data_IF_153398873613
#
_entry.id   IF_153398873613
#
_cell.length_a   1.000
_cell.length_b   1.000
_cell.length_c   1.000
_cell.angle_alpha   90.00
_cell.angle_beta   90.00
_cell.angle_gamma   90.00
#
_symmetry.space_group_name_H-M   'P 1'
#
loop_
_entity.id
_entity.type
_entity.pdbx_description
1 polymer ?
#
# COMPACT_ATOMS: atom_id res chain seq x y z
N UNK A 1 16.61 -25.11 -14.11
CA UNK A 1 15.24 -24.61 -13.75
C UNK A 1 15.02 -23.75 -14.99
N UNK A 2 13.97 -23.63 -15.65
CA UNK A 2 13.19 -22.76 -16.58
C UNK A 2 13.29 -21.30 -16.14
N UNK A 3 13.60 -20.48 -16.89
CA UNK A 3 13.64 -18.88 -16.08
C UNK A 3 12.80 -18.35 -17.02
N UNK A 4 11.86 -17.32 -16.95
CA UNK A 4 11.23 -16.48 -17.90
C UNK A 4 9.86 -16.91 -17.76
N UNK A 5 8.94 -16.89 -16.65
CA UNK A 5 7.77 -17.43 -16.21
C UNK A 5 7.52 -16.28 -15.74
N UNK A 6 6.34 -15.80 -16.25
CA UNK A 6 5.14 -14.36 -15.80
C UNK A 6 5.01 -14.66 -14.49
N UNK A 7 5.42 -13.23 -14.05
CA UNK A 7 4.84 -13.70 -12.20
C UNK A 7 4.05 -12.43 -12.15
N UNK A 8 3.69 -11.21 -12.67
CA UNK A 8 3.35 -10.81 -13.09
C UNK A 8 2.65 -9.29 -14.05
N UNK A 9 1.29 -9.11 -14.16
CA UNK A 9 0.80 -8.57 -14.83
C UNK A 9 0.57 -6.99 -14.70
N UNK A 10 0.32 -6.00 -15.19
CA UNK A 10 -0.58 -4.87 -14.89
C UNK A 10 -0.94 -3.98 -16.30
N UNK A 11 -2.01 -3.65 -15.91
CA UNK A 11 -2.41 -2.78 -17.10
C UNK A 11 -2.70 -0.96 -16.66
N UNK A 12 -2.24 -0.50 -16.89
CA UNK A 12 -2.27 1.43 -16.72
C UNK A 12 -4.39 1.83 -17.17
N UNK A 13 -4.72 2.06 -16.40
CA UNK A 13 -6.07 2.41 -16.17
C UNK A 13 -6.37 3.63 -17.09
N UNK A 14 -4.93 4.64 -17.68
CA UNK A 14 -5.11 5.62 -18.44
C UNK A 14 -5.37 5.29 -19.93
N UNK A 15 -4.74 4.52 -20.36
CA UNK A 15 -4.66 3.70 -21.76
C UNK A 15 -5.11 1.90 -22.06
N UNK A 16 -5.66 1.63 -22.58
CA UNK A 16 -6.48 0.02 -22.73
C UNK A 16 -5.34 -0.43 -23.60
N UNK A 17 -4.46 -1.33 -23.36
CA UNK A 17 -3.00 -2.29 -23.79
C UNK A 17 -1.97 -1.58 -23.57
N UNK A 18 -1.92 -0.25 -22.65
CA UNK A 18 -0.23 -0.35 -21.87
C UNK A 18 -0.58 -1.26 -20.90
N UNK A 19 0.18 -2.21 -20.92
CA UNK A 19 0.47 -3.41 -20.13
C UNK A 19 2.06 -3.33 -19.89
N UNK A 20 2.17 -3.54 -18.15
CA UNK A 20 3.54 -4.10 -17.75
C UNK A 20 3.70 -5.90 -17.76
N UNK A 21 4.59 -6.38 -17.89
CA UNK A 21 4.82 -7.87 -17.38
C UNK A 21 6.16 -7.58 -16.87
N UNK A 22 5.87 -8.50 -15.59
CA UNK A 22 7.03 -8.93 -14.78
C UNK A 22 7.25 -9.95 -15.09
N UNK A 23 8.94 -10.87 -14.51
CA UNK A 23 9.21 -12.51 -15.00
C UNK A 23 10.01 -12.80 -13.79
N UNK A 24 10.26 -14.18 -13.46
CA UNK A 24 11.16 -14.74 -12.40
C UNK A 24 12.56 -14.24 -12.39
N UNK A 25 13.06 -14.07 -13.62
CA UNK A 25 14.35 -14.01 -14.32
C UNK A 25 14.70 -12.23 -13.82
N UNK A 26 13.82 -11.15 -13.77
CA UNK A 26 14.16 -9.68 -13.49
C UNK A 26 13.47 -9.25 -14.16
N UNK A 27 13.17 -9.61 -15.52
CA UNK A 27 13.14 -8.65 -16.65
C UNK A 27 11.48 -8.33 -16.36
N UNK A 28 11.67 -7.07 -17.10
CA UNK A 28 9.81 -6.43 -17.04
C UNK A 28 9.95 -5.89 -18.03
N UNK A 29 8.69 -6.25 -18.67
CA UNK A 29 8.27 -5.65 -20.41
C UNK A 29 7.31 -4.46 -20.26
N UNK A 30 7.44 -3.82 -20.97
CA UNK A 30 6.12 -2.74 -21.49
C UNK A 30 5.82 -2.93 -22.90
N UNK A 31 3.97 -3.22 -22.97
CA UNK A 31 3.77 -3.10 -24.19
C UNK A 31 2.75 -1.47 -24.32
N UNK A 32 2.51 -1.45 -25.73
CA UNK A 32 1.90 0.31 -25.64
C UNK A 32 0.46 -0.33 -26.79
N UNK A 33 0.86 -1.47 -27.19
CA UNK A 33 -0.28 -1.26 -28.39
C UNK A 33 -0.97 -2.83 -27.88
N UNK A 34 -1.49 -3.30 -27.14
CA UNK A 34 -2.24 -4.16 -26.46
C UNK A 34 -1.54 -5.75 -26.47
N UNK A 35 -0.29 -5.85 -26.04
CA UNK A 35 0.66 -6.84 -26.33
C UNK A 35 1.10 -7.70 -27.61
N UNK A 36 1.02 -6.75 -28.59
CA UNK A 36 1.41 -7.20 -29.97
C UNK A 36 3.05 -6.73 -30.19
N UNK A 37 3.07 -6.10 -29.34
CA UNK A 37 5.06 -5.87 -29.32
C UNK A 37 5.31 -5.57 -27.51
N UNK A 38 6.61 -5.86 -27.07
CA UNK A 38 7.13 -5.88 -26.03
C UNK A 38 8.58 -5.20 -26.08
N UNK A 39 8.84 -3.90 -25.28
CA UNK A 39 9.78 -3.54 -25.19
C UNK A 39 10.35 -3.78 -23.51
N UNK A 40 11.65 -4.91 -23.37
CA UNK A 40 12.21 -4.55 -22.22
C UNK A 40 12.81 -3.35 -21.73
N UNK A 41 12.43 -3.25 -20.28
CA UNK A 41 12.06 -1.83 -20.07
C UNK A 41 13.26 -1.76 -18.30
N UNK A 42 13.70 -3.11 -17.97
CA UNK A 42 14.57 -3.11 -16.42
C UNK A 42 15.87 -3.16 -17.24
N UNK A 43 16.18 -2.94 -17.75
CA UNK A 43 17.89 -2.96 -18.16
C UNK A 43 18.84 -1.99 -16.91
N UNK A 44 18.31 -1.26 -16.10
CA UNK A 44 19.47 -0.65 -14.58
C UNK A 44 18.94 -1.67 -13.63
N UNK A 45 17.46 -2.43 -13.41
CA UNK A 45 17.46 -3.07 -11.91
C UNK A 45 18.34 -4.34 -11.91
N UNK A 46 18.15 -4.82 -10.53
CA UNK A 46 18.80 -5.91 -9.91
C UNK A 46 18.73 -7.25 -11.32
N UNK A 47 19.27 -7.69 -11.91
CA UNK A 47 19.15 -8.85 -12.24
C UNK A 47 18.99 -10.31 -11.76
N UNK A 48 18.60 -11.01 -12.38
CA UNK A 48 18.57 -12.60 -11.89
C UNK A 48 17.33 -12.49 -10.36
N UNK A 49 17.02 -11.41 -10.31
CA UNK A 49 15.66 -11.37 -8.91
C UNK A 49 14.37 -11.42 -9.67
N UNK A 50 13.16 -12.72 -8.72
CA UNK A 50 11.81 -12.48 -9.04
C UNK A 50 11.26 -11.34 -9.00
N UNK A 51 10.88 -10.69 -10.24
CA UNK A 51 9.64 -9.50 -10.05
C UNK A 51 8.61 -9.94 -8.98
N UNK A 52 8.35 -9.75 -8.08
CA UNK A 52 7.09 -9.96 -7.09
C UNK A 52 6.11 -8.92 -7.85
N UNK A 53 6.02 -7.92 -8.46
CA UNK A 53 5.10 -7.00 -8.97
C UNK A 53 5.45 -6.19 -9.48
N UNK A 54 4.57 -5.64 -10.85
CA UNK A 54 4.24 -4.69 -11.36
C UNK A 54 3.22 -4.37 -11.38
N UNK A 55 2.86 -2.28 -11.51
CA UNK A 55 1.68 -2.20 -10.78
C UNK A 55 1.76 -0.57 -11.73
N UNK A 56 0.88 -0.82 -12.82
CA UNK A 56 0.83 0.71 -13.15
C UNK A 56 0.20 1.86 -12.15
N UNK A 57 0.49 3.27 -12.47
CA UNK A 57 0.16 4.18 -11.18
C UNK A 57 -1.33 4.65 -11.85
N UNK A 58 -2.08 4.67 -10.74
CA UNK A 58 -3.66 4.72 -10.62
C UNK A 58 -3.74 6.51 -10.72
N UNK A 59 -2.71 7.13 -10.54
CA UNK A 59 -2.66 9.00 -11.01
C UNK A 59 -1.81 9.38 -12.08
N UNK A 60 -1.15 8.79 -12.16
CA UNK A 60 0.06 9.18 -13.87
C UNK A 60 0.26 7.96 -14.73
N UNK A 61 -0.02 8.61 -16.33
CA UNK A 61 0.22 7.20 -17.01
C UNK A 61 1.39 6.97 -16.86
N UNK A 62 2.54 7.67 -17.27
CA UNK A 62 3.39 7.49 -17.37
C UNK A 62 4.31 6.79 -15.94
N UNK A 63 3.93 6.56 -14.96
CA UNK A 63 4.29 5.89 -13.94
C UNK A 63 4.01 4.39 -13.78
N UNK A 64 4.89 3.75 -13.21
CA UNK A 64 4.86 2.76 -12.91
C UNK A 64 5.76 2.10 -12.29
N UNK A 65 5.30 1.18 -11.02
CA UNK A 65 6.03 0.48 -9.84
C UNK A 65 6.97 -0.60 -10.03
N UNK A 66 7.94 -1.32 -9.35
CA UNK A 66 7.96 -2.42 -9.96
C UNK A 66 8.50 -2.96 -8.31
N UNK A 67 8.51 -4.02 -7.36
CA UNK A 67 9.07 -4.88 -6.68
C UNK A 67 9.28 -6.05 -7.12
N UNK A 68 11.34 -6.12 -6.55
CA UNK A 68 12.14 -7.74 -6.74
C UNK A 68 12.03 -8.18 -5.31
N UNK A 69 12.14 -9.44 -5.21
CA UNK A 69 12.45 -10.40 -4.66
C UNK A 69 13.30 -11.50 -4.65
N UNK A 70 14.48 -11.56 -3.71
CA UNK A 70 15.86 -12.50 -4.11
C UNK A 70 15.41 -13.41 -2.86
N UNK A 71 14.88 -13.55 -2.16
CA UNK A 71 14.94 -14.67 -1.18
C UNK A 71 15.10 -15.99 -1.76
N UNK A 72 14.80 -16.43 -3.20
CA UNK A 72 15.44 -17.82 -3.79
C UNK A 72 17.14 -17.73 -3.83
N UNK A 73 17.65 -16.76 -3.76
CA UNK A 73 18.70 -16.29 -3.89
C UNK A 73 19.52 -16.01 -2.56
N UNK A 74 19.13 -16.31 -1.75
CA UNK A 74 19.81 -15.63 -0.06
C UNK A 74 19.81 -14.16 -0.41
N UNK A 75 19.00 -13.44 -1.04
CA UNK A 75 18.96 -12.28 -0.93
C UNK A 75 17.80 -11.66 -0.13
N UNK A 76 17.90 -11.24 0.86
CA UNK A 76 16.47 -10.21 1.47
C UNK A 76 16.85 -8.71 1.33
N UNK A 77 17.55 -8.28 1.09
CA UNK A 77 17.52 -6.95 0.60
C UNK A 77 15.65 -6.05 0.23
N UNK A 78 15.44 -5.07 0.55
CA UNK A 78 14.28 -4.65 -0.13
C UNK A 78 14.42 -4.44 -1.33
N UNK A 79 13.65 -4.66 -2.24
CA UNK A 79 13.78 -3.84 -3.85
C UNK A 79 12.80 -3.27 -3.80
N UNK A 80 12.43 -1.93 -4.05
CA UNK A 80 11.03 -1.64 -4.37
C UNK A 80 11.60 0.08 -5.20
N UNK A 81 11.17 -0.34 -6.75
CA UNK A 81 10.77 1.21 -7.53
C UNK A 81 9.94 1.59 -7.85
N UNK A 82 10.39 2.81 -8.69
CA UNK A 82 9.42 4.20 -9.27
C UNK A 82 9.98 4.23 -10.50
N UNK A 83 9.26 4.49 -11.73
CA UNK A 83 9.46 4.69 -12.91
C UNK A 83 8.52 6.17 -12.91
N UNK A 84 8.70 7.23 -13.41
CA UNK A 84 7.70 8.25 -13.92
C UNK A 84 7.90 8.51 -15.44
N UNK A 85 8.35 7.51 -16.31
CA UNK A 85 8.31 7.42 -17.91
C UNK A 85 8.51 6.31 -18.68
N UNK A 86 7.77 5.61 -18.30
CA UNK A 86 6.99 4.03 -18.62
C UNK A 86 8.31 2.97 -18.65
N UNK A 87 8.82 3.09 -17.02
CA UNK A 87 10.15 1.96 -17.00
C UNK A 87 11.56 2.63 -17.91
N UNK A 88 11.57 3.29 -18.71
CA UNK A 88 13.10 3.92 -19.31
C UNK A 88 14.08 3.84 -18.10
N UNK A 89 13.24 4.90 -17.26
CA UNK A 89 14.50 4.94 -15.86
C UNK A 89 13.74 4.56 -14.60
N UNK A 90 14.23 3.93 -13.63
CA UNK A 90 13.64 3.66 -12.09
C UNK A 90 14.96 4.48 -11.32
N UNK A 91 13.83 4.94 -10.23
CA UNK A 91 14.62 5.30 -8.84
C UNK A 91 14.20 3.94 -8.17
N UNK A 92 14.90 3.96 -7.24
CA UNK A 92 14.72 3.27 -5.58
C UNK A 92 14.23 3.79 -4.62
N UNK A 93 12.98 3.56 -3.85
CA UNK A 93 12.37 3.76 -3.18
C UNK A 93 12.48 2.64 -1.75
N UNK A 94 13.18 2.28 -1.54
CA UNK A 94 13.47 0.99 -0.65
C UNK A 94 13.95 1.35 0.69
N UNK A 95 14.58 2.85 0.65
CA UNK A 95 14.87 3.26 2.07
C UNK A 95 14.16 3.22 2.94
N UNK A 96 14.65 2.86 4.19
CA UNK A 96 13.51 2.28 5.21
C UNK A 96 12.73 1.41 5.10
N UNK A 97 12.60 0.57 4.13
CA UNK A 97 11.78 -1.00 4.39
C UNK A 97 13.01 -1.80 4.71
N UNK A 98 12.34 -3.05 5.16
CA UNK A 98 13.19 -3.91 5.88
C UNK A 98 12.53 -5.52 5.15
N UNK A 99 13.81 -6.17 4.80
CA UNK A 99 13.09 -7.89 4.26
C UNK A 99 12.74 -7.58 2.51
N UNK A 100 12.45 -8.52 2.12
CA UNK A 100 12.13 -9.13 0.62
C UNK A 100 10.94 -8.07 0.87
N UNK A 101 10.42 -7.99 -0.44
CA UNK A 101 9.25 -7.09 -1.29
C UNK A 101 8.46 -7.84 -1.90
N UNK A 102 7.21 -7.71 -1.07
CA UNK A 102 6.15 -8.64 -1.96
C UNK A 102 5.59 -8.14 -3.09
N UNK A 103 4.98 -6.90 -2.81
CA UNK A 103 3.81 -6.08 -3.07
C UNK A 103 4.26 -4.73 -3.34
N UNK A 104 3.80 -4.13 -4.44
CA UNK A 104 3.35 -2.40 -3.49
C UNK A 104 2.35 -2.15 -4.17
N UNK A 105 1.57 -1.20 -3.90
CA UNK A 105 0.27 -0.71 -4.07
C UNK A 105 0.26 0.97 -3.84
N UNK A 106 -0.09 1.65 -4.83
CA UNK A 106 -0.63 3.23 -5.02
C UNK A 106 -1.75 3.35 -4.41
N UNK A 107 -1.96 4.24 -3.16
CA UNK A 107 -3.59 4.54 -3.05
C UNK A 107 -4.23 5.34 -3.86
N UNK A 108 -5.69 4.60 -3.98
CA UNK A 108 -6.20 5.25 -5.46
C UNK A 108 -6.94 6.68 -5.15
N UNK A 109 -6.39 7.31 -4.07
CA UNK A 109 -7.50 8.67 -3.61
C UNK A 109 -6.43 9.81 -3.38
N UNK A 110 -5.34 9.49 -2.83
CA UNK A 110 -4.02 9.95 -2.39
C UNK A 110 -2.70 9.37 -2.87
N UNK A 111 -2.49 10.06 -4.12
CA UNK A 111 -1.07 9.76 -4.92
C UNK A 111 0.30 9.66 -4.10
N UNK A 112 0.11 10.31 -2.88
CA UNK A 112 1.71 10.32 -1.86
C UNK A 112 1.28 9.08 -1.17
N UNK A 113 0.50 8.29 -1.03
CA UNK A 113 0.11 6.97 -0.31
C UNK A 113 0.83 6.00 -0.60
N UNK A 114 1.98 4.98 -0.12
CA UNK A 114 2.12 4.12 -0.87
C UNK A 114 2.19 2.61 0.29
N UNK A 115 1.47 1.71 -0.31
CA UNK A 115 1.55 0.66 0.52
C UNK A 115 2.66 -0.74 -0.06
N UNK A 116 2.97 -1.19 1.06
CA UNK A 116 4.12 -2.08 0.54
C UNK A 116 4.12 -3.41 1.55
N UNK A 117 3.79 -4.37 1.07
CA UNK A 117 4.23 -5.94 1.78
C UNK A 117 5.59 -6.45 1.76
N UNK A 118 5.98 -6.64 2.70
CA UNK A 118 6.97 -7.52 2.64
C UNK A 118 7.41 -8.92 3.71
N UNK A 119 8.17 -9.92 3.61
CA UNK A 119 8.28 -11.09 4.18
C UNK A 119 8.19 -10.66 6.72
N UNK A 120 8.18 -9.31 6.58
CA UNK A 120 8.35 -8.95 7.64
C UNK A 120 7.11 -7.99 8.29
N UNK A 121 5.86 -8.06 7.55
CA UNK A 121 4.51 -6.90 7.80
C UNK A 121 4.33 -5.72 6.52
N UNK A 122 3.52 -5.38 6.85
CA UNK A 122 3.11 -4.08 6.23
C UNK A 122 3.51 -2.63 6.46
N UNK A 123 3.79 -1.90 5.27
CA UNK A 123 4.63 -0.54 5.54
C UNK A 123 3.93 0.38 4.72
N UNK A 124 3.81 1.45 5.25
CA UNK A 124 3.39 3.07 4.68
C UNK A 124 3.92 3.63 4.13
N UNK A 125 3.89 4.75 2.86
CA UNK A 125 4.54 5.66 2.42
C UNK A 125 3.39 6.87 2.50
N UNK A 126 4.06 7.99 3.40
CA UNK A 126 2.93 9.52 3.08
C UNK A 126 3.65 10.29 1.81
N UNK A 127 4.59 10.03 0.81
CA UNK A 127 5.48 10.64 0.93
C UNK A 127 6.25 10.39 -0.85
N UNK A 128 5.45 9.04 -1.31
CA UNK A 128 5.36 8.86 -2.58
C UNK A 128 7.05 7.66 -2.32
N UNK A 129 7.14 7.59 -1.26
CA UNK A 129 8.04 6.15 -1.28
C UNK A 129 9.49 7.01 -0.69
N UNK A 130 9.44 8.09 -0.24
CA UNK A 130 11.18 8.91 0.07
C UNK A 130 11.19 8.13 1.69
N UNK A 131 9.79 7.94 2.45
CA UNK A 131 9.79 7.29 3.91
C UNK A 131 8.98 6.17 3.96
N UNK A 132 9.32 5.31 4.54
CA UNK A 132 8.22 4.25 5.04
C UNK A 132 8.24 4.12 6.68
N UNK A 133 6.85 4.11 7.06
CA UNK A 133 6.47 3.23 8.35
C UNK A 133 5.81 2.00 8.46
N UNK A 134 6.28 1.41 10.03
CA UNK A 134 5.51 0.28 10.08
C UNK A 134 3.88 0.32 10.31
N UNK A 135 3.20 -0.13 9.33
CA UNK A 135 1.85 -0.14 9.18
C UNK A 135 1.26 -1.22 10.02
N UNK A 136 1.65 -2.30 10.51
CA UNK A 136 1.46 -3.53 10.81
C UNK A 136 0.46 -3.79 12.32
N UNK A 137 0.15 -2.14 12.99
CA UNK A 137 -0.73 -1.97 14.22
C UNK A 137 -2.07 -3.00 14.42
N UNK A 138 -2.25 -4.24 14.85
CA UNK A 138 -2.91 -4.67 15.43
C UNK A 138 -2.75 -6.26 14.37
N UNK A 139 -1.74 -6.49 13.52
CA UNK A 139 -1.07 -7.29 12.68
C UNK A 139 0.34 -7.96 13.60
N UNK A 140 -0.37 -9.42 13.31
CA UNK A 140 1.15 -9.67 13.79
C UNK A 140 2.34 -9.67 12.43
N UNK A 141 3.43 -9.64 13.01
CA UNK A 141 4.65 -9.48 11.33
C UNK A 141 5.04 -10.76 11.12
N UNK A 142 4.59 -10.32 9.99
CA UNK A 142 4.51 -11.98 9.34
C UNK A 142 4.68 -11.36 7.64
N UNK A 143 4.72 -12.56 6.50
CA UNK A 143 4.96 -12.43 5.18
C UNK A 143 3.14 -11.37 4.74
N UNK A 144 3.33 -10.78 4.28
CA UNK A 144 2.20 -9.84 3.23
C UNK A 144 2.28 -10.09 1.94
N UNK A 145 1.54 -10.94 1.31
CA UNK A 145 1.93 -11.40 -0.09
C UNK A 145 1.31 -10.39 -1.05
N UNK A 146 -0.48 -10.24 -0.46
CA UNK A 146 -1.16 -9.64 -1.46
C UNK A 146 -1.93 -8.45 -0.73
N UNK A 147 -2.18 -6.96 -1.76
CA UNK A 147 -2.59 -5.82 -1.07
C UNK A 147 -3.49 -5.30 -1.89
N UNK A 148 -5.04 -5.36 -1.73
CA UNK A 148 -5.88 -4.66 -2.47
C UNK A 148 -6.86 -3.92 -1.95
N UNK A 149 -6.77 -2.48 -2.87
CA UNK A 149 -8.06 -1.54 -2.15
C UNK A 149 -9.28 -1.31 -2.63
N UNK A 150 -10.04 -1.52 -1.31
CA UNK A 150 -11.72 -1.84 -1.92
C UNK A 150 -11.72 0.33 -1.81
N UNK A 151 -11.65 0.53 -2.84
CA UNK A 151 -12.00 2.21 -3.63
C UNK A 151 -13.45 2.48 -2.67
N UNK A 152 -14.77 2.42 -2.72
CA UNK A 152 -15.44 2.38 -2.19
C UNK A 152 -16.17 2.59 -0.20
N UNK A 153 -15.56 1.48 -0.74
CA UNK A 153 -15.14 1.08 1.01
C UNK A 153 -14.03 2.22 2.03
N UNK A 154 -13.06 2.26 1.35
CA UNK A 154 -11.96 2.77 1.41
C UNK A 154 -11.22 1.84 2.44
N UNK A 155 -11.09 0.53 2.02
CA UNK A 155 -10.79 -0.47 2.97
C UNK A 155 -9.23 -0.93 1.89
N UNK A 156 -8.35 -1.46 3.14
CA UNK A 156 -6.95 -2.03 2.63
C UNK A 156 -7.13 -2.99 2.66
N UNK A 157 -7.41 -4.09 2.36
CA UNK A 157 -7.03 -6.08 2.34
C UNK A 157 -5.30 -6.36 2.02
N UNK A 158 -5.53 -6.60 3.42
CA UNK A 158 -4.15 -7.63 3.50
C UNK A 158 -4.14 -8.90 3.45
N UNK A 159 -3.69 -10.11 2.64
CA UNK A 159 -3.17 -11.27 2.30
C UNK A 159 -2.53 -11.46 3.02
N UNK A 160 -2.35 -12.10 3.94
CA UNK A 160 -0.63 -12.67 4.58
C UNK A 160 -0.39 -14.06 4.57
N UNK A 161 0.70 -14.46 4.99
CA UNK A 161 0.97 -16.24 4.43
C UNK A 161 0.75 -16.60 5.77
N UNK A 162 -0.53 -17.74 5.73
CA UNK A 162 -0.61 -18.49 6.82
C UNK A 162 -0.96 -17.94 7.80
N UNK A 163 -1.58 -16.55 8.27
CA UNK A 163 -1.63 -15.59 9.09
C UNK A 163 -3.28 -15.00 9.10
N UNK A 164 -4.18 -15.33 8.17
CA UNK A 164 -5.16 -14.81 7.92
C UNK A 164 -5.27 -13.83 6.45
N UNK A 165 -6.47 -13.04 6.09
CA UNK A 165 -6.95 -11.90 5.74
C UNK A 165 -6.98 -11.10 6.86
N UNK A 166 -6.43 -9.91 7.11
CA UNK A 166 -7.00 -8.27 7.13
C UNK A 166 -7.51 -7.01 6.40
N UNK A 167 -8.21 -6.30 7.30
CA UNK A 167 -8.63 -5.54 6.87
C UNK A 167 -9.03 -4.31 7.33
N UNK A 168 -8.37 -3.14 6.90
CA UNK A 168 -8.00 -1.91 7.60
C UNK A 168 -8.44 -1.02 6.94
N UNK A 169 -9.43 0.17 7.44
CA UNK A 169 -9.86 1.30 7.05
C UNK A 169 -8.85 2.08 7.06
N UNK A 170 -8.57 2.66 5.56
CA UNK A 170 -7.88 3.88 5.52
C UNK A 170 -8.14 5.05 4.98
N UNK A 171 -9.77 5.35 5.32
CA UNK A 171 -10.55 6.69 4.91
C UNK A 171 -9.47 7.95 5.68
N UNK A 172 -8.55 7.76 6.85
CA UNK A 172 -8.04 8.65 7.51
C UNK A 172 -7.05 8.96 6.92
N UNK A 173 -6.11 7.86 6.33
CA UNK A 173 -5.10 7.67 5.56
C UNK A 173 -5.07 8.59 4.20
N UNK A 174 -6.12 8.31 3.78
CA UNK A 174 -6.71 9.07 2.21
C UNK A 174 -6.55 10.53 2.42
N UNK A 175 -7.52 11.08 3.77
CA UNK A 175 -7.28 12.45 4.20
C UNK A 175 -5.58 13.18 4.47
N UNK A 176 -4.80 12.13 4.64
CA UNK A 176 -3.79 13.21 5.02
C UNK A 176 -2.97 13.62 3.72
N UNK A 177 -3.51 14.96 3.18
CA UNK A 177 -2.69 15.21 2.21
C UNK A 177 -1.39 16.30 2.87
N UNK A 178 -0.85 16.72 1.47
CA UNK A 178 0.29 18.03 2.08
C UNK A 178 -0.11 19.15 2.77
N UNK A 179 -1.26 19.53 2.69
CA UNK A 179 -1.66 20.47 3.62
C UNK A 179 -2.17 20.29 5.01
N UNK A 180 -2.45 18.93 4.91
CA UNK A 180 -2.74 18.07 6.44
C UNK A 180 -1.65 17.79 7.17
N UNK A 181 -0.33 17.35 6.31
CA UNK A 181 0.64 16.63 6.89
C UNK A 181 1.12 17.99 7.36
N UNK A 182 1.17 19.38 6.85
CA UNK A 182 2.24 20.54 7.40
C UNK A 182 1.49 21.65 8.66
N UNK A 183 0.77 20.72 9.07
CA UNK A 183 0.02 21.33 10.04
C UNK A 183 0.51 20.81 11.46
N UNK A 184 0.62 21.87 12.55
CA UNK A 184 1.08 20.75 13.61
C UNK A 184 -0.13 19.62 14.61
N UNK A 185 -0.63 20.26 13.86
CA UNK A 185 -2.42 19.28 14.19
C UNK A 185 -3.66 19.24 13.44
N UNK A 186 -3.75 18.19 13.12
CA UNK A 186 -5.17 18.30 12.05
C UNK A 186 -6.24 17.23 13.22
N UNK A 187 -7.65 17.86 13.21
CA UNK A 187 -8.88 17.06 13.63
C UNK A 187 -10.07 16.16 12.66
N UNK A 188 -9.85 15.54 12.35
CA UNK A 188 -10.87 14.42 11.39
C UNK A 188 -12.54 15.09 12.06
N UNK A 189 -13.46 14.95 10.68
CA UNK A 189 -14.45 14.91 10.94
C UNK A 189 -15.02 13.67 11.71
N UNK A 190 -15.47 14.44 12.67
CA UNK A 190 -16.17 13.64 13.68
C UNK A 190 -17.59 13.27 13.13
N UNK A 191 -17.40 11.82 13.24
CA UNK A 191 -19.36 11.45 12.31
C UNK A 191 -19.81 11.55 13.60
N UNK A 192 -21.46 11.90 13.14
CA UNK A 192 -22.83 12.09 13.88
C UNK A 192 -23.48 10.74 14.67
N UNK A 193 -23.49 10.99 15.63
CA UNK A 193 -24.00 9.95 16.43
C UNK A 193 -25.35 9.77 16.40
N UNK A 194 -26.69 9.17 15.54
CA UNK A 194 -27.81 8.85 16.77
C UNK A 194 -28.33 8.50 17.97
N UNK A 195 -29.04 9.09 18.59
CA UNK A 195 -29.70 8.89 20.10
C UNK A 195 -30.39 7.28 19.34
N UNK A 196 -29.63 5.99 20.58
CA UNK A 196 -30.53 5.22 20.50
C UNK A 196 -30.94 4.86 21.71
N UNK A 197 -32.30 4.81 21.95
CA UNK A 197 -33.22 4.22 23.49
C UNK A 197 -32.48 2.98 23.75
N UNK A 198 -31.49 2.51 23.16
CA UNK A 198 -30.82 1.06 23.83
C UNK A 198 -29.47 1.10 24.11
N UNK A 199 -29.30 2.69 23.89
CA UNK A 199 -28.18 2.91 25.14
C UNK A 199 -28.35 2.74 26.67
N UNK A 200 -27.18 2.09 27.49
CA UNK A 200 -27.24 1.31 28.77
C UNK A 200 -28.30 0.23 28.67
N UNK A 201 -28.83 -0.35 27.68
CA UNK A 201 -29.43 -1.64 27.85
C UNK A 201 -28.78 -2.58 27.92
N UNK A 202 -29.20 -3.47 28.27
CA UNK A 202 -28.69 -5.05 28.37
C UNK A 202 -29.53 -6.04 27.23
N UNK A 203 -28.88 -7.18 26.24
CA UNK A 203 -29.87 -8.01 25.66
C UNK A 203 -29.74 -8.98 26.47
N UNK A 204 -29.02 -9.28 27.07
CA UNK A 204 -29.07 -10.38 27.96
C UNK A 204 -28.16 -10.48 29.44
N UNK A 205 -28.89 -10.84 30.47
CA UNK A 205 -28.69 -10.56 31.95
C UNK A 205 -26.79 -10.49 32.24
N UNK A 206 -25.97 -11.42 31.55
CA UNK A 206 -24.59 -11.53 31.33
C UNK A 206 -23.94 -10.53 30.16
N UNK A 207 -24.89 -9.97 29.22
CA UNK A 207 -24.23 -8.99 28.60
C UNK A 207 -23.62 -8.13 28.76
N UNK A 208 -22.86 -7.05 28.64
CA UNK A 208 -22.35 -5.67 29.04
C UNK A 208 -23.74 -4.94 28.13
N UNK A 209 -23.74 -3.76 29.01
CA UNK A 209 -24.38 -2.70 28.56
C UNK A 209 -24.26 -1.87 27.18
N UNK A 210 -25.31 -1.65 26.05
CA UNK A 210 -24.69 -1.09 25.03
C UNK A 210 -24.77 0.31 24.98
N UNK A 211 -22.78 0.30 25.66
CA UNK A 211 -22.38 1.80 25.34
C UNK A 211 -22.35 2.77 24.61
N UNK A 212 -22.97 4.35 24.01
CA UNK A 212 -22.09 4.84 23.24
C UNK A 212 -20.66 5.17 23.16
N UNK A 213 -20.10 4.85 21.94
CA UNK A 213 -18.08 5.15 22.04
C UNK A 213 -18.21 6.22 20.93
N UNK A 214 -17.75 7.19 20.46
CA UNK A 214 -17.60 8.23 19.22
C UNK A 214 -16.13 8.28 19.59
N UNK A 215 -15.37 7.62 18.51
CA UNK A 215 -14.29 7.39 17.92
C UNK A 215 -14.01 9.27 17.44
N UNK A 216 -12.79 9.70 17.84
CA UNK A 216 -11.94 11.02 17.43
C UNK A 216 -10.83 11.17 17.38
N UNK A 217 -10.86 11.20 15.53
CA UNK A 217 -9.56 10.72 14.79
C UNK A 217 -9.00 12.40 14.79
N UNK A 218 -7.47 12.53 15.04
CA UNK A 218 -6.54 13.65 14.48
C UNK A 218 -5.17 12.84 14.18
N UNK A 219 -4.53 14.07 13.71
CA UNK A 219 -3.45 13.91 12.89
C UNK A 219 -2.12 15.20 14.02
N UNK A 220 -1.05 14.65 14.62
CA UNK A 220 -0.16 15.61 14.84
C UNK A 220 1.09 15.23 14.28
N UNK A 221 2.03 16.11 14.10
CA UNK A 221 3.51 16.02 13.14
C UNK A 221 4.43 15.82 14.51
N UNK A 222 4.07 15.88 15.91
CA UNK A 222 5.10 15.78 16.96
C UNK A 222 4.54 14.99 17.93
N UNK A 223 5.08 14.16 18.82
CA UNK A 223 5.11 13.89 19.94
C UNK A 223 4.40 15.04 21.07
N UNK A 224 3.66 14.14 22.27
CA UNK A 224 2.84 15.61 22.73
C UNK A 224 1.72 15.20 23.99
N UNK A 225 1.26 16.29 24.64
CA UNK A 225 -0.31 16.11 25.36
C UNK A 225 -1.00 16.52 24.24
N UNK A 226 -2.09 16.21 24.32
CA UNK A 226 -3.37 16.88 23.11
C UNK A 226 -4.22 17.12 24.11
N UNK A 227 -5.09 18.02 24.13
CA UNK A 227 -6.30 18.52 25.11
C UNK A 227 -7.34 18.69 24.15
N UNK A 228 -8.65 17.98 24.86
CA UNK A 228 -10.04 17.78 23.38
C UNK A 228 -10.68 18.57 24.62
N UNK A 229 -11.45 19.52 24.17
CA UNK A 229 -12.65 20.14 25.04
C UNK A 229 -14.04 20.19 23.95
N UNK A 230 -15.46 19.60 24.63
CA UNK A 230 -16.59 19.10 23.84
C UNK A 230 -17.19 20.45 24.26
N UNK A 231 -17.66 21.57 23.77
CA UNK A 231 -18.60 22.32 24.06
C UNK A 231 -19.81 21.97 23.31
#
# INVERSE_FOLDING_TARGET
>A
VAFGTLTSISESKFQFGLLYAGSDDGKIHVSKDGGVSWQLISGNLPQNLWVSRVAASTHKKERVYATLNGYRNDIFESYAFVSEDFGVTWNSISLGLTNAVNIIVEDSANENVLYVGTDNGLFISLDKGATWQDFSNGMPKVAVHDLVIQTKAKELIVGTHGRSIYKIDISKVQELTNEVLAKNIHLFKVNDRIKSDRWGSQNYAWGKPSEPSQEIWFYSNADGVVNFTIT
#
